data_IF_940289283682
#
_entry.id   IF_940289283682
#
_cell.length_a   1.000
_cell.length_b   1.000
_cell.length_c   1.000
_cell.angle_alpha   90.00
_cell.angle_beta   90.00
_cell.angle_gamma   90.00
#
_symmetry.space_group_name_H-M   'P 1'
#
loop_
_entity.id
_entity.type
_entity.pdbx_description
1 polymer ?
#
# COMPACT_ATOMS: atom_id res chain seq x y z
N UNK A 1 -20.32 35.99 -27.94
CA UNK A 1 -20.97 35.19 -27.08
C UNK A 1 -20.11 35.52 -26.03
N UNK A 2 -20.24 35.63 -24.38
CA UNK A 2 -19.93 35.54 -23.04
C UNK A 2 -18.65 34.62 -23.41
N UNK A 3 -17.68 35.25 -22.64
CA UNK A 3 -16.48 33.81 -22.52
C UNK A 3 -17.45 32.87 -21.79
N UNK A 4 -17.18 31.67 -21.52
CA UNK A 4 -17.58 30.83 -20.67
C UNK A 4 -18.93 29.97 -21.27
N UNK A 5 -19.57 30.38 -22.24
CA UNK A 5 -20.27 29.90 -22.78
C UNK A 5 -20.26 28.66 -23.98
N UNK A 6 -20.90 27.61 -24.06
CA UNK A 6 -21.08 26.77 -24.22
C UNK A 6 -20.91 26.81 -25.97
N UNK A 7 -20.15 25.28 -26.53
CA UNK A 7 -19.54 25.48 -27.95
C UNK A 7 -19.76 24.08 -28.09
N UNK A 8 -19.43 23.53 -29.52
CA UNK A 8 -19.60 22.27 -30.08
C UNK A 8 -20.66 21.43 -28.98
N UNK A 9 -21.64 21.16 -29.44
CA UNK A 9 -22.60 20.59 -28.59
C UNK A 9 -22.62 20.02 -27.31
N UNK A 10 -22.38 21.07 -26.57
CA UNK A 10 -22.25 21.30 -25.28
C UNK A 10 -21.25 20.47 -24.82
N UNK A 11 -20.06 20.44 -25.47
CA UNK A 11 -18.65 19.42 -25.58
C UNK A 11 -17.40 20.77 -25.42
N UNK A 12 -17.55 21.52 -25.38
CA UNK A 12 -16.95 22.65 -25.10
C UNK A 12 -17.08 23.94 -24.63
N UNK A 13 -16.30 24.60 -24.16
CA UNK A 13 -16.83 26.31 -23.71
C UNK A 13 -15.77 27.41 -24.33
N UNK A 14 -15.95 28.60 -25.23
CA UNK A 14 -15.47 29.69 -25.78
C UNK A 14 -14.74 30.12 -24.27
N UNK A 15 -13.04 30.34 -25.06
CA UNK A 15 -12.24 31.13 -24.48
C UNK A 15 -12.78 32.38 -24.13
N UNK A 16 -11.72 33.30 -23.39
CA UNK A 16 -11.57 34.97 -23.77
C UNK A 16 -11.36 35.57 -24.93
N UNK A 17 -10.69 34.28 -25.74
CA UNK A 17 -10.25 34.98 -27.14
C UNK A 17 -11.46 34.01 -27.95
N UNK A 18 -12.69 34.37 -27.45
CA UNK A 18 -13.46 33.49 -28.69
C UNK A 18 -13.67 32.63 -29.24
N UNK A 19 -12.57 31.44 -28.37
CA UNK A 19 -11.66 29.73 -29.21
C UNK A 19 -12.97 29.27 -28.71
N UNK A 20 -13.50 28.30 -29.44
CA UNK A 20 -13.94 27.30 -28.19
C UNK A 20 -12.85 26.14 -28.08
N UNK A 21 -12.90 25.56 -26.88
CA UNK A 21 -11.82 24.77 -26.01
C UNK A 21 -12.86 23.47 -25.72
N UNK A 22 -12.19 22.45 -26.69
CA UNK A 22 -13.24 21.38 -25.96
C UNK A 22 -12.78 20.62 -24.95
N UNK A 23 -13.65 20.04 -23.92
CA UNK A 23 -13.64 19.32 -22.94
C UNK A 23 -13.55 17.84 -23.35
N UNK A 24 -11.80 17.53 -23.56
CA UNK A 24 -11.32 15.71 -23.68
C UNK A 24 -12.15 14.81 -22.33
N UNK A 25 -12.88 14.71 -23.06
CA UNK A 25 -13.45 13.25 -21.71
C UNK A 25 -13.27 12.67 -21.35
N UNK A 26 -11.51 11.89 -22.56
CA UNK A 26 -11.31 11.10 -22.36
C UNK A 26 -9.53 11.35 -22.21
N UNK A 27 -9.68 11.87 -21.03
CA UNK A 27 -7.46 12.58 -20.53
C UNK A 27 -7.09 11.10 -20.26
N UNK A 28 -5.39 11.51 -20.31
CA UNK A 28 -4.53 10.42 -19.57
C UNK A 28 -4.82 9.53 -18.80
N UNK A 29 -5.83 10.06 -17.78
CA UNK A 29 -6.00 9.83 -16.01
C UNK A 29 -7.20 8.45 -16.26
N UNK A 30 -7.98 8.80 -17.58
CA UNK A 30 -9.11 7.90 -17.74
C UNK A 30 -8.75 6.88 -18.22
N UNK A 31 -7.62 6.85 -19.22
CA UNK A 31 -7.26 5.76 -19.92
C UNK A 31 -5.67 4.71 -19.09
N UNK A 32 -5.34 5.55 -18.41
CA UNK A 32 -4.63 4.81 -16.98
C UNK A 32 -5.47 3.95 -15.69
N UNK A 33 -6.74 4.86 -15.58
CA UNK A 33 -7.34 3.85 -15.33
C UNK A 33 -8.32 2.51 -15.76
N UNK A 34 -8.44 2.75 -17.35
CA UNK A 34 -8.91 1.63 -17.76
C UNK A 34 -8.15 0.74 -17.99
N UNK A 35 -6.82 1.06 -18.14
CA UNK A 35 -5.44 -0.16 -17.45
C UNK A 35 -5.75 -0.68 -16.47
N UNK A 36 -5.68 -0.49 -15.05
CA UNK A 36 -5.48 -0.30 -14.05
C UNK A 36 -6.75 -1.64 -13.43
N UNK A 37 -8.18 -0.40 -14.20
CA UNK A 37 -9.21 -1.16 -13.60
C UNK A 37 -10.44 -1.99 -14.70
N UNK A 38 -9.64 -2.15 -15.53
CA UNK A 38 -10.72 -2.54 -17.09
C UNK A 38 -10.64 -4.30 -17.00
N UNK A 39 -11.26 -4.59 -18.08
CA UNK A 39 -11.67 -6.14 -17.96
C UNK A 39 -10.48 -7.35 -17.65
N UNK A 40 -8.81 -7.12 -18.06
CA UNK A 40 -8.08 -7.64 -17.61
C UNK A 40 -7.37 -7.16 -16.69
N UNK A 41 -7.99 -5.64 -16.08
CA UNK A 41 -6.79 -5.17 -14.97
C UNK A 41 -6.98 -5.57 -13.54
N UNK A 42 -5.73 -5.22 -12.17
CA UNK A 42 -6.15 -5.91 -11.00
C UNK A 42 -7.26 -6.25 -10.63
N UNK A 43 -8.08 -5.68 -11.35
CA UNK A 43 -9.85 -5.40 -10.03
C UNK A 43 -10.17 -6.57 -10.30
N UNK A 44 -10.33 -7.61 -11.45
CA UNK A 44 -10.71 -8.88 -11.77
C UNK A 44 -10.18 -9.83 -11.66
N UNK A 45 -8.54 -9.36 -11.39
CA UNK A 45 -7.85 -10.70 -10.47
C UNK A 45 -8.04 -10.68 -8.99
N UNK A 46 -8.60 -9.65 -8.03
CA UNK A 46 -8.70 -9.45 -6.89
C UNK A 46 -10.04 -9.89 -6.46
N UNK A 47 -11.25 -9.75 -7.62
CA UNK A 47 -12.24 -10.21 -7.10
C UNK A 47 -12.32 -11.62 -7.34
N UNK A 48 -11.76 -12.05 -8.48
CA UNK A 48 -11.41 -14.23 -8.68
C UNK A 48 -10.66 -15.00 -7.75
N UNK A 49 -9.18 -14.18 -6.86
CA UNK A 49 -8.69 -14.42 -5.23
C UNK A 49 -8.51 -13.99 -4.69
N UNK A 50 -9.87 -13.24 -4.27
CA UNK A 50 -9.90 -12.35 -2.94
C UNK A 50 -8.97 -13.44 -1.82
N UNK A 51 -9.81 -14.24 -1.66
CA UNK A 51 -8.80 -15.08 -0.79
C UNK A 51 -7.69 -15.24 -0.28
N UNK A 52 -7.02 -15.61 -1.90
CA UNK A 52 -5.39 -15.63 -1.62
C UNK A 52 -4.86 -13.83 -1.69
N UNK A 53 -5.44 -12.94 -1.83
CA UNK A 53 -5.08 -11.81 -1.04
C UNK A 53 -4.97 -11.63 0.17
N UNK A 54 -6.22 -11.99 0.48
CA UNK A 54 -6.33 -12.16 2.28
C UNK A 54 -5.29 -12.85 2.88
N UNK A 55 -5.38 -13.88 2.49
CA UNK A 55 -3.99 -14.74 3.42
C UNK A 55 -2.89 -14.07 3.47
N UNK A 56 -2.13 -13.93 1.78
CA UNK A 56 -1.19 -13.07 1.53
C UNK A 56 -0.89 -11.88 2.71
N UNK A 57 -1.87 -10.87 2.82
CA UNK A 57 -1.89 -9.71 3.62
C UNK A 57 -1.23 -10.36 5.53
N UNK A 58 -2.10 -11.34 5.60
CA UNK A 58 -2.43 -11.86 6.71
C UNK A 58 -0.91 -12.65 6.99
N UNK A 59 -0.73 -13.41 6.11
CA UNK A 59 0.70 -13.63 6.34
C UNK A 59 2.02 -13.15 6.46
N UNK A 60 1.95 -11.70 5.08
CA UNK A 60 2.88 -10.79 5.19
C UNK A 60 2.90 -9.73 6.19
N UNK A 61 1.89 -9.82 6.92
CA UNK A 61 1.58 -8.88 8.43
C UNK A 61 2.18 -9.83 9.43
N UNK A 62 1.88 -10.73 9.75
CA UNK A 62 2.58 -11.98 10.80
C UNK A 62 3.72 -11.77 10.34
N UNK A 63 4.83 -12.07 9.22
CA UNK A 63 5.71 -12.01 9.20
C UNK A 63 6.46 -11.08 9.64
N UNK A 64 5.99 -9.68 9.27
CA UNK A 64 6.53 -8.21 9.52
C UNK A 64 6.46 -8.20 11.16
N UNK A 65 5.45 -8.29 12.00
CA UNK A 65 5.40 -8.33 13.32
C UNK A 65 6.65 -9.21 13.93
N UNK A 66 6.83 -10.97 13.41
CA UNK A 66 7.83 -11.66 13.92
C UNK A 66 9.33 -10.93 13.41
N UNK A 67 9.47 -10.67 12.44
CA UNK A 67 10.97 -9.94 12.07
C UNK A 67 10.88 -8.89 12.57
N UNK A 68 10.18 -7.86 13.49
CA UNK A 68 10.58 -6.95 14.34
C UNK A 68 10.78 -7.14 15.75
N UNK A 69 9.68 -8.29 16.24
CA UNK A 69 10.34 -9.08 17.35
C UNK A 69 11.73 -9.44 17.51
N UNK A 70 11.78 -10.30 16.53
CA UNK A 70 13.39 -10.86 16.41
C UNK A 70 14.55 -9.30 15.93
N UNK A 71 14.55 -8.64 15.45
CA UNK A 71 15.13 -7.38 15.06
C UNK A 71 15.34 -6.82 16.63
N UNK A 72 14.37 -6.34 17.38
CA UNK A 72 14.01 -6.04 18.69
C UNK A 72 15.02 -6.61 20.13
N UNK A 73 14.94 -7.70 19.82
CA UNK A 73 15.33 -8.73 20.87
C UNK A 73 17.34 -8.98 20.44
N UNK A 74 17.74 -8.91 19.08
CA UNK A 74 19.00 -8.53 18.31
C UNK A 74 19.53 -6.63 18.07
N UNK A 75 18.66 -6.05 18.50
CA UNK A 75 19.24 -4.67 18.32
C UNK A 75 19.95 -4.33 19.37
N UNK A 76 20.77 -3.47 19.97
CA UNK A 76 21.05 -2.90 21.13
C UNK A 76 20.19 -1.90 21.38
N UNK A 77 19.43 -1.58 22.63
CA UNK A 77 18.82 -0.81 23.21
C UNK A 77 19.43 0.05 24.43
N UNK A 78 19.68 1.10 24.55
CA UNK A 78 20.35 2.36 25.44
C UNK A 78 18.90 2.49 26.20
N UNK A 79 18.05 1.43 26.15
CA UNK A 79 17.20 2.01 27.29
C UNK A 79 17.17 1.38 28.34
N UNK A 80 17.26 1.50 29.79
CA UNK A 80 17.85 0.98 30.88
C UNK A 80 16.58 0.47 31.66
N UNK A 81 15.49 0.51 31.28
CA UNK A 81 14.21 -0.06 31.40
C UNK A 81 13.86 -1.48 30.46
N UNK A 82 14.61 -1.89 29.70
CA UNK A 82 14.19 -2.78 28.60
C UNK A 82 15.47 -3.83 28.97
N UNK A 83 14.93 -5.09 28.89
CA UNK A 83 16.10 -6.37 28.86
C UNK A 83 17.01 -6.13 28.47
N UNK A 84 18.43 -6.42 28.69
CA UNK A 84 19.73 -6.60 27.72
C UNK A 84 19.48 -7.02 26.70
N UNK A 85 20.46 -6.80 25.23
CA UNK A 85 20.28 -7.46 24.09
C UNK A 85 20.66 -8.59 24.23
N UNK A 86 20.54 -10.44 23.30
CA UNK A 86 20.78 -11.68 23.00
C UNK A 86 21.69 -11.60 21.82
N UNK A 87 23.37 -11.87 22.15
CA UNK A 87 24.17 -12.13 20.74
C UNK A 87 23.46 -12.97 20.11
N UNK A 88 23.63 -13.19 18.76
CA UNK A 88 22.65 -13.83 17.93
C UNK A 88 23.82 -15.07 17.86
N UNK A 89 24.87 -15.47 18.64
CA UNK A 89 24.90 -16.59 18.81
C UNK A 89 24.53 -17.62 19.94
N UNK A 90 23.83 -16.82 20.88
CA UNK A 90 23.34 -17.34 22.24
C UNK A 90 21.75 -17.64 22.01
N UNK A 91 21.27 -16.65 20.84
CA UNK A 91 20.00 -16.70 20.45
C UNK A 91 19.68 -18.23 19.80
N UNK A 92 21.07 -18.41 18.72
CA UNK A 92 20.66 -19.20 17.87
C UNK A 92 20.87 -20.91 18.76
N UNK A 93 21.23 -20.72 20.22
CA UNK A 93 21.66 -21.95 21.17
C UNK A 93 20.24 -22.23 21.93
N UNK A 94 19.33 -21.48 22.19
CA UNK A 94 18.37 -21.62 22.67
C UNK A 94 16.88 -20.75 22.25
N UNK A 95 16.40 -21.32 21.12
CA UNK A 95 15.27 -20.94 19.93
C UNK A 95 13.94 -20.80 21.35
N UNK A 96 13.71 -21.51 22.06
CA UNK A 96 13.06 -21.81 22.77
C UNK A 96 12.75 -20.77 24.13
N UNK A 97 13.46 -20.33 24.60
CA UNK A 97 13.84 -19.51 25.46
C UNK A 97 13.76 -18.14 25.04
N UNK A 98 13.48 -17.50 23.46
CA UNK A 98 13.44 -16.47 22.90
C UNK A 98 11.74 -16.51 22.45
N UNK A 99 11.48 -17.66 22.41
CA UNK A 99 10.12 -17.58 21.91
C UNK A 99 9.00 -17.20 23.11
N UNK A 100 9.87 -17.60 24.33
CA UNK A 100 8.83 -17.10 25.66
C UNK A 100 8.87 -16.03 26.30
N UNK A 101 10.18 -15.26 25.65
CA UNK A 101 10.75 -13.69 26.20
C UNK A 101 9.74 -12.96 25.02
N UNK A 102 9.83 -13.63 23.62
CA UNK A 102 8.87 -12.21 22.59
C UNK A 102 7.49 -12.56 23.30
N UNK A 103 6.63 -13.30 23.95
CA UNK A 103 5.23 -13.40 24.12
C UNK A 103 5.29 -12.94 25.16
N UNK A 104 5.68 -12.72 26.15
CA UNK A 104 6.22 -11.87 27.71
C UNK A 104 6.20 -10.63 27.62
N UNK A 105 6.26 -9.57 26.03
CA UNK A 105 5.93 -8.12 25.81
C UNK A 105 4.54 -7.76 25.67
N UNK A 106 3.63 -8.48 25.94
CA UNK A 106 2.26 -8.30 25.17
C UNK A 106 1.30 -7.99 27.27
#
# INVERSE_FOLDING_TARGET
MQPGAPCHDLQGYCDVFQRCRLIDAEGLLSRLKRLVFGGRGAGSALLRYWYLTVVAVVLGGAATIVFVRICAVCTPSTNPHLPPERGILSSALQPVSLFKDMTRFQ
#
